data_IF_960771172009
#
_entry.id   IF_960771172009
#
_cell.length_a   1.000
_cell.length_b   1.000
_cell.length_c   1.000
_cell.angle_alpha   90.00
_cell.angle_beta   90.00
_cell.angle_gamma   90.00
#
_symmetry.space_group_name_H-M   'P 1'
#
loop_
_entity.id
_entity.type
_entity.pdbx_description
1 polymer ?
#
# COMPACT_ATOMS: atom_id res chain seq x y z
N UNK A 1 -21.05 20.14 10.39
CA UNK A 1 -20.72 20.90 8.87
C UNK A 1 -19.51 19.24 8.87
N UNK A 2 -19.33 18.36 8.35
CA UNK A 2 -18.49 17.08 8.28
C UNK A 2 -18.38 17.42 6.53
N UNK A 3 -17.02 17.48 6.43
CA UNK A 3 -16.64 18.03 5.23
C UNK A 3 -16.55 16.22 4.39
N UNK A 4 -17.62 16.00 3.84
CA UNK A 4 -17.21 14.46 3.16
C UNK A 4 -16.24 15.15 1.90
N UNK A 5 -15.10 14.47 2.29
CA UNK A 5 -13.59 15.31 1.10
C UNK A 5 -13.99 14.24 -0.11
N UNK A 6 -14.60 14.79 -1.27
CA UNK A 6 -14.76 13.59 -2.23
C UNK A 6 -12.87 13.06 -2.86
N UNK A 7 -13.13 11.81 -2.38
CA UNK A 7 -12.41 10.95 -2.92
C UNK A 7 -13.23 10.28 -3.87
N UNK A 8 -14.09 10.26 -4.38
CA UNK A 8 -14.97 9.83 -5.26
C UNK A 8 -14.91 10.14 -6.25
N UNK A 9 -13.61 11.41 -7.87
CA UNK A 9 -14.22 11.16 -8.79
C UNK A 9 -12.86 11.14 -9.18
N UNK A 10 -12.06 10.64 -9.16
CA UNK A 10 -10.66 10.44 -9.81
C UNK A 10 -10.25 9.04 -9.49
N UNK A 11 -10.62 8.01 -8.70
CA UNK A 11 -10.45 6.43 -8.10
C UNK A 11 -9.34 6.04 -9.28
N UNK A 12 -8.36 5.75 -9.40
CA UNK A 12 -7.95 5.24 -10.38
C UNK A 12 -8.61 3.53 -10.27
N UNK A 13 -8.18 2.70 -11.36
CA UNK A 13 -9.13 1.52 -11.63
C UNK A 13 -8.31 0.58 -10.51
N UNK A 14 -8.44 0.52 -9.24
CA UNK A 14 -7.69 -0.28 -8.41
C UNK A 14 -7.61 -1.53 -8.81
N UNK A 15 -6.38 -2.23 -8.66
CA UNK A 15 -6.41 -3.26 -8.89
C UNK A 15 -6.33 -4.23 -7.73
N UNK A 16 -7.19 -5.27 -7.58
CA UNK A 16 -7.01 -6.13 -6.79
C UNK A 16 -5.67 -6.90 -6.33
N UNK A 17 -5.31 -7.05 -5.12
CA UNK A 17 -3.69 -7.94 -4.96
C UNK A 17 -4.45 -9.33 -4.37
N UNK A 18 -4.18 -10.45 -5.34
CA UNK A 18 -4.69 -11.88 -5.05
C UNK A 18 -4.01 -12.93 -4.34
N UNK A 19 -2.78 -12.87 -3.77
CA UNK A 19 -1.73 -13.69 -3.49
C UNK A 19 -0.31 -12.80 -2.46
N UNK A 20 -0.44 -13.45 -1.29
CA UNK A 20 0.81 -12.84 -0.52
C UNK A 20 1.98 -12.41 -1.61
N UNK A 21 2.40 -13.27 -2.34
CA UNK A 21 3.49 -13.60 -3.06
C UNK A 21 3.54 -12.30 -4.42
N UNK A 22 2.41 -11.92 -4.64
CA UNK A 22 1.55 -10.62 -5.35
C UNK A 22 2.84 -9.21 -4.70
N UNK A 23 2.82 -9.49 -3.57
CA UNK A 23 3.25 -8.18 -3.23
C UNK A 23 4.38 -7.95 -3.23
N UNK A 24 5.38 -8.41 -3.17
CA UNK A 24 6.79 -8.63 -3.27
C UNK A 24 7.07 -8.49 -4.74
N UNK A 25 6.01 -8.99 -5.78
CA UNK A 25 6.37 -8.50 -7.36
C UNK A 25 5.99 -7.38 -7.75
N UNK A 26 4.97 -6.78 -7.41
CA UNK A 26 4.31 -5.51 -7.40
C UNK A 26 5.24 -4.42 -6.84
N UNK A 27 5.63 -4.97 -5.84
CA UNK A 27 6.76 -3.61 -5.36
C UNK A 27 7.82 -3.60 -6.26
N UNK A 28 8.63 -4.74 -6.66
CA UNK A 28 9.48 -4.69 -7.18
C UNK A 28 9.25 -3.85 -8.68
N UNK A 29 8.11 -4.57 -9.34
CA UNK A 29 7.30 -4.04 -10.42
C UNK A 29 7.37 -2.24 -10.94
N UNK A 30 7.06 -1.56 -9.75
CA UNK A 30 7.03 -0.67 -9.09
C UNK A 30 7.99 -0.22 -9.12
N UNK A 31 8.69 -0.30 -8.91
CA UNK A 31 10.32 0.28 -8.55
C UNK A 31 11.50 0.73 -10.04
N UNK A 32 10.78 -1.08 -10.49
CA UNK A 32 11.66 -0.84 -11.94
C UNK A 32 11.34 0.51 -13.17
N UNK A 33 9.60 0.19 -13.32
CA UNK A 33 9.14 1.43 -14.10
C UNK A 33 8.71 2.82 -13.41
N UNK A 34 8.83 3.12 -12.46
CA UNK A 34 8.81 4.65 -12.04
C UNK A 34 10.37 4.66 -11.50
N UNK A 35 10.83 3.89 -11.00
CA UNK A 35 12.81 4.81 -10.40
C UNK A 35 12.52 5.26 -9.03
N UNK A 36 10.91 4.84 -8.14
CA UNK A 36 11.06 5.52 -7.13
C UNK A 36 10.27 4.20 -6.29
N UNK A 37 10.89 4.00 -4.65
CA UNK A 37 10.74 3.23 -4.14
C UNK A 37 9.30 3.13 -3.35
N UNK A 38 9.63 1.48 -3.16
CA UNK A 38 8.41 1.14 -2.99
C UNK A 38 6.83 1.32 -3.72
N UNK A 39 5.70 0.62 -3.55
CA UNK A 39 4.64 0.50 -3.72
C UNK A 39 3.26 0.87 -2.65
N UNK A 40 2.25 1.62 -3.33
CA UNK A 40 1.17 1.85 -2.98
C UNK A 40 -0.06 0.53 -2.39
N UNK A 41 -0.70 0.03 -1.48
CA UNK A 41 -1.87 -0.80 -1.03
C UNK A 41 -2.71 0.12 -0.30
N UNK A 42 -3.73 -0.48 -0.88
CA UNK A 42 -5.20 -0.03 -0.20
C UNK A 42 -6.37 -0.88 0.74
N UNK A 43 -6.44 -0.55 2.07
CA UNK A 43 -6.89 -1.49 2.60
C UNK A 43 -8.38 -0.84 1.85
N UNK A 44 -9.26 -1.86 1.74
CA UNK A 44 -10.88 -1.02 1.12
C UNK A 44 -11.69 -1.41 2.21
N UNK A 45 -11.84 -0.26 3.19
CA UNK A 45 -12.76 0.09 4.16
C UNK A 45 -13.48 0.90 4.47
N UNK A 46 -14.22 1.37 6.26
CA UNK A 46 -14.68 2.52 5.94
C UNK A 46 -13.31 3.55 5.97
N UNK A 47 -12.55 3.43 6.41
CA UNK A 47 -11.07 4.40 6.82
C UNK A 47 -10.23 4.55 5.20
N UNK A 48 -10.33 3.05 4.17
CA UNK A 48 -9.73 3.35 2.99
C UNK A 48 -8.19 3.41 3.27
N UNK A 49 -7.27 2.88 4.21
CA UNK A 49 -6.24 2.98 5.04
C UNK A 49 -5.12 2.61 3.70
N UNK A 50 -4.14 3.49 3.18
CA UNK A 50 -3.25 3.46 2.26
C UNK A 50 -1.94 3.32 3.26
N UNK A 51 -1.24 2.23 2.35
CA UNK A 51 0.25 1.90 3.15
C UNK A 51 1.29 1.82 1.85
N UNK A 52 2.44 2.47 2.18
CA UNK A 52 3.66 2.12 1.23
C UNK A 52 4.53 1.43 1.29
N UNK A 53 4.52 -0.01 0.45
CA UNK A 53 5.38 -1.13 1.19
C UNK A 53 6.48 -0.88 0.17
N UNK A 54 7.69 -1.02 1.09
CA UNK A 54 8.95 -0.94 0.38
C UNK A 54 9.49 -2.48 0.38
N UNK A 55 10.90 -2.94 -0.38
CA UNK A 55 11.56 -3.99 -0.39
C UNK A 55 12.58 -3.47 0.88
N UNK A 56 13.28 -3.98 1.67
CA UNK A 56 14.34 -4.16 2.44
C UNK A 56 15.09 -5.22 2.14
N UNK A 57 16.29 -4.99 2.18
CA UNK A 57 17.54 -6.43 2.49
C UNK A 57 17.30 -7.45 3.28
N UNK A 58 16.84 -6.80 4.32
CA UNK A 58 16.39 -7.97 5.92
C UNK A 58 14.73 -8.12 6.04
N UNK A 59 13.64 -7.68 5.03
CA UNK A 59 12.34 -7.80 5.15
C UNK A 59 11.39 -6.75 4.15
N UNK A 60 10.49 -6.30 5.06
CA UNK A 60 9.65 -4.88 4.46
C UNK A 60 9.59 -3.93 5.06
N UNK A 61 9.36 -2.62 4.54
CA UNK A 61 9.50 -1.27 5.33
C UNK A 61 7.81 -1.17 5.25
N UNK A 62 7.14 -0.59 5.76
CA UNK A 62 5.66 -0.64 5.70
C UNK A 62 5.57 0.77 6.06
N UNK A 63 5.05 2.05 5.76
CA UNK A 63 4.58 3.30 6.29
C UNK A 63 3.38 3.80 6.18
N UNK A 64 2.64 3.83 6.89
CA UNK A 64 0.99 4.22 6.92
C UNK A 64 1.03 5.41 6.40
N UNK A 65 0.14 6.22 5.08
CA UNK A 65 0.09 7.13 4.89
C UNK A 65 -1.17 8.02 4.66
N UNK A 66 -1.18 9.43 4.83
CA UNK A 66 -2.42 10.41 4.93
C UNK A 66 -2.89 10.11 3.61
N UNK A 67 -4.23 11.23 3.30
CA UNK A 67 -5.05 11.04 2.27
C UNK A 67 -4.10 11.81 0.84
N UNK A 68 -3.34 12.72 1.03
CA UNK A 68 -2.14 13.07 0.49
C UNK A 68 -1.10 12.06 -0.01
N UNK A 69 -1.07 11.13 0.38
CA UNK A 69 -0.10 9.79 -0.08
C UNK A 69 1.66 10.17 0.74
N UNK A 70 1.63 10.93 1.62
CA UNK A 70 2.77 11.32 2.74
C UNK A 70 2.64 10.49 3.88
N UNK A 71 3.92 10.22 4.59
CA UNK A 71 3.54 9.26 5.67
C UNK A 71 3.27 9.57 6.74
N UNK A 72 1.89 9.68 7.58
CA UNK A 72 1.74 9.93 8.38
C UNK A 72 2.96 9.94 9.67
N UNK A 73 2.63 11.66 10.31
CA UNK A 73 3.31 11.88 11.69
C UNK A 73 3.03 11.00 12.72
N UNK A 74 3.66 9.70 12.99
CA UNK A 74 3.10 9.11 14.15
C UNK A 74 4.18 7.23 14.31
N UNK A 75 4.52 7.09 15.93
CA UNK A 75 5.42 6.36 16.48
C UNK A 75 5.14 5.30 15.26
N UNK A 76 3.91 4.86 14.79
CA UNK A 76 3.87 3.37 14.84
C UNK A 76 3.55 3.56 12.52
N UNK A 77 3.79 4.95 11.78
CA UNK A 77 3.61 5.16 10.66
C UNK A 77 4.70 4.39 9.98
N UNK A 78 5.85 4.03 10.18
CA UNK A 78 6.90 3.26 10.02
C UNK A 78 7.14 2.38 10.59
N UNK A 79 7.18 1.01 9.78
CA UNK A 79 7.35 -0.02 10.43
C UNK A 79 8.08 -0.97 9.60
N UNK A 80 9.27 -1.37 10.26
CA UNK A 80 10.42 -2.41 9.49
C UNK A 80 10.13 -3.92 9.53
N UNK A 81 9.17 -5.09 9.30
CA UNK A 81 9.23 -5.88 9.75
C UNK A 81 9.99 -7.03 8.91
N UNK A 82 9.83 -7.69 9.32
CA UNK A 82 10.72 -9.61 8.83
C UNK A 82 10.02 -10.11 8.39
N UNK A 83 10.13 -10.94 7.08
CA UNK A 83 9.34 -11.64 6.69
C UNK A 83 8.07 -12.64 7.49
N UNK A 84 8.40 -13.00 8.35
CA UNK A 84 7.32 -13.81 9.58
C UNK A 84 6.26 -12.52 9.87
N UNK A 85 6.62 -11.32 10.34
CA UNK A 85 6.32 -10.10 11.17
C UNK A 85 4.76 -9.67 9.98
N UNK A 86 5.57 -9.84 9.03
CA UNK A 86 4.38 -9.26 7.65
C UNK A 86 3.26 -9.88 7.60
N UNK A 87 3.60 -11.58 7.75
CA UNK A 87 2.69 -12.13 8.15
C UNK A 87 0.98 -11.75 8.35
N UNK A 88 1.57 -10.88 10.01
CA UNK A 88 0.73 -11.12 10.72
C UNK A 88 0.22 -9.45 10.64
N UNK A 89 0.65 -8.41 9.71
CA UNK A 89 0.47 -6.97 9.25
C UNK A 89 -0.98 -7.11 9.16
N UNK A 90 -1.86 -6.19 9.10
CA UNK A 90 -3.47 -6.05 8.21
C UNK A 90 -3.41 -5.75 7.33
N UNK A 91 -2.11 -5.86 6.25
CA UNK A 91 -2.21 -6.07 4.83
C UNK A 91 -2.12 -7.37 4.12
N UNK A 92 -2.05 -7.96 5.35
CA UNK A 92 -2.30 -9.48 5.00
C UNK A 92 -3.66 -9.66 5.55
N UNK A 93 -4.47 -9.61 6.51
CA UNK A 93 -5.73 -9.56 6.80
C UNK A 93 -6.12 -9.05 5.95
N UNK A 94 -6.31 -7.85 5.41
CA UNK A 94 -7.32 -7.26 4.51
C UNK A 94 -6.81 -7.71 3.00
N UNK A 95 -5.54 -8.69 2.95
CA UNK A 95 -5.87 -9.39 1.53
C UNK A 95 -6.78 -10.58 1.36
N UNK A 96 -6.35 -11.73 2.54
CA UNK A 96 -6.98 -12.38 2.88
C UNK A 96 -8.67 -12.65 3.13
N UNK A 97 -9.00 -10.94 3.65
CA UNK A 97 -10.39 -10.83 3.47
C UNK A 97 -10.88 -10.43 1.67
N UNK A 98 -10.24 -10.30 0.77
CA UNK A 98 -10.30 -9.60 -0.63
C UNK A 98 -10.67 -8.13 -0.47
N UNK A 99 -10.17 -7.48 0.79
CA UNK A 99 -9.61 -6.00 0.63
C UNK A 99 -8.68 -5.13 0.23
N UNK A 100 -7.40 -6.14 -0.28
CA UNK A 100 -6.20 -5.32 -0.29
C UNK A 100 -6.45 -4.93 -1.96
N UNK A 101 -5.81 -3.67 -1.99
CA UNK A 101 -6.08 -3.11 -3.73
C UNK A 101 -4.57 -2.30 -4.09
N UNK A 102 -4.48 -2.21 -5.05
CA UNK A 102 -3.27 -1.47 -5.54
C UNK A 102 -3.58 -0.25 -6.71
N UNK A 103 -3.20 1.12 -6.45
CA UNK A 103 -3.11 1.94 -7.83
C UNK A 103 -2.22 1.24 -9.23
N UNK A 104 -3.00 1.38 -10.09
CA UNK A 104 -2.15 0.55 -11.55
C UNK A 104 -0.93 1.70 -11.61
N UNK A 105 -0.03 1.17 -12.45
CA UNK A 105 1.22 2.21 -12.15
C UNK A 105 1.15 2.38 -13.85
N UNK A 106 1.34 3.74 -13.64
CA UNK A 106 1.35 4.88 -15.04
C UNK A 106 2.63 4.43 -15.30
N UNK A 107 3.25 4.05 -16.67
CA UNK A 107 4.80 3.98 -16.95
C UNK A 107 5.05 5.54 -17.42
N UNK A 108 6.05 5.86 -16.82
CA UNK A 108 6.49 7.23 -17.28
C UNK A 108 6.79 7.11 -18.73
N UNK A 109 6.05 7.54 -19.50
CA UNK A 109 6.32 7.45 -21.25
C UNK A 109 7.74 9.12 -21.17
#
# INVERSE_FOLDING_TARGET
MHTQTRIAHDAPSLLTVQAPEDIEFLVKESEILTGRAGRTFVIAGADWLAYRVHWHPIGLKVERLDAEGRVLSGLHSTQHLLPWEFLGHSLMEALAAGQLFTPPIRRLG
#
